data_IF_884899328247
#
_entry.id   IF_884899328247
#
_cell.length_a   1.000
_cell.length_b   1.000
_cell.length_c   1.000
_cell.angle_alpha   90.00
_cell.angle_beta   90.00
_cell.angle_gamma   90.00
#
_symmetry.space_group_name_H-M   'P 1'
#
loop_
_entity.id
_entity.type
_entity.pdbx_description
1 polymer ?
#
# COMPACT_ATOMS: atom_id res chain seq x y z
N UNK A 1 38.11 -34.53 -11.54
CA UNK A 1 38.58 -33.27 -11.51
C UNK A 1 37.56 -32.36 -10.30
N UNK A 2 38.11 -31.77 -9.39
CA UNK A 2 37.15 -31.11 -8.10
C UNK A 2 36.97 -29.41 -8.91
N UNK A 3 35.70 -29.43 -8.94
CA UNK A 3 35.15 -28.00 -9.45
C UNK A 3 35.55 -27.11 -8.34
N UNK A 4 36.15 -25.58 -9.06
CA UNK A 4 36.75 -25.00 -7.67
C UNK A 4 35.38 -24.19 -7.00
N UNK A 5 35.87 -24.24 -5.78
CA UNK A 5 34.50 -23.88 -4.51
C UNK A 5 33.92 -22.63 -5.30
N UNK A 6 34.74 -21.64 -5.63
CA UNK A 6 34.36 -20.21 -6.58
C UNK A 6 33.22 -20.31 -7.34
N UNK A 7 33.68 -21.50 -8.63
CA UNK A 7 32.89 -21.96 -9.77
C UNK A 7 31.45 -21.96 -9.11
N UNK A 8 31.56 -22.66 -8.08
CA UNK A 8 30.05 -23.06 -7.79
C UNK A 8 29.49 -22.72 -6.75
N UNK A 9 30.03 -21.01 -5.93
CA UNK A 9 29.48 -20.10 -5.60
C UNK A 9 28.95 -19.22 -6.48
N UNK A 10 29.72 -18.67 -7.47
CA UNK A 10 29.01 -18.24 -8.55
C UNK A 10 27.87 -18.66 -9.38
N UNK A 11 27.70 -19.96 -9.43
CA UNK A 11 26.71 -20.75 -9.83
C UNK A 11 25.76 -20.84 -9.23
N UNK A 12 25.64 -21.10 -8.17
CA UNK A 12 24.40 -20.96 -7.19
C UNK A 12 24.12 -19.66 -6.91
N UNK A 13 24.56 -18.77 -7.18
CA UNK A 13 24.25 -16.88 -7.08
C UNK A 13 23.00 -16.73 -8.45
N UNK A 14 23.50 -16.81 -9.31
CA UNK A 14 23.59 -17.48 -10.68
C UNK A 14 21.97 -17.84 -10.61
N UNK A 15 21.58 -18.38 -10.46
CA UNK A 15 20.59 -19.76 -9.77
C UNK A 15 18.98 -18.93 -8.78
N UNK A 16 19.98 -18.16 -8.13
CA UNK A 16 19.21 -17.57 -6.83
C UNK A 16 18.84 -15.97 -7.54
N UNK A 17 19.64 -15.20 -8.24
CA UNK A 17 19.50 -13.98 -9.06
C UNK A 17 18.66 -14.41 -10.02
N UNK A 18 18.36 -15.32 -11.23
CA UNK A 18 17.12 -15.96 -12.24
C UNK A 18 15.86 -16.61 -11.12
N UNK A 19 16.27 -16.63 -10.29
CA UNK A 19 14.88 -17.01 -8.95
C UNK A 19 13.90 -15.92 -8.88
N UNK A 20 14.81 -15.25 -8.43
CA UNK A 20 14.23 -13.98 -7.68
C UNK A 20 13.65 -12.72 -8.78
N UNK A 21 14.46 -12.72 -10.02
CA UNK A 21 13.83 -12.47 -11.13
C UNK A 21 12.81 -12.76 -11.82
N UNK A 22 12.54 -13.66 -11.92
CA UNK A 22 11.53 -14.66 -12.51
C UNK A 22 10.39 -14.19 -11.21
N UNK A 23 10.41 -13.88 -10.05
CA UNK A 23 9.61 -13.71 -8.57
C UNK A 23 9.16 -12.39 -9.24
N UNK A 24 10.34 -11.24 -9.30
CA UNK A 24 9.91 -10.43 -9.40
C UNK A 24 9.20 -9.76 -10.56
N UNK A 25 9.49 -10.61 -11.57
CA UNK A 25 8.12 -10.42 -12.84
C UNK A 25 6.85 -11.28 -12.83
N UNK A 26 6.13 -11.54 -12.04
CA UNK A 26 5.52 -12.09 -11.95
C UNK A 26 5.48 -13.75 -12.50
N UNK A 27 6.56 -14.06 -12.57
CA UNK A 27 6.75 -15.70 -13.31
C UNK A 27 6.49 -16.47 -12.36
N UNK A 28 5.73 -16.72 -11.66
CA UNK A 28 5.84 -17.65 -10.26
C UNK A 28 5.68 -19.45 -10.91
N UNK A 29 5.20 -19.43 -11.87
CA UNK A 29 5.20 -20.87 -12.59
C UNK A 29 6.79 -21.35 -12.78
N UNK A 30 7.23 -20.59 -13.60
CA UNK A 30 8.36 -20.47 -13.97
C UNK A 30 9.86 -20.54 -13.37
N UNK A 31 9.63 -19.86 -12.42
CA UNK A 31 10.16 -19.52 -10.84
C UNK A 31 10.37 -20.64 -9.85
N UNK A 32 9.40 -21.20 -9.44
CA UNK A 32 9.36 -22.91 -9.26
C UNK A 32 10.00 -23.86 -10.03
N UNK A 33 9.44 -24.00 -11.23
CA UNK A 33 10.15 -25.13 -12.66
C UNK A 33 10.93 -24.91 -12.64
N UNK A 34 11.70 -23.56 -12.37
CA UNK A 34 13.36 -23.30 -12.77
C UNK A 34 14.23 -23.74 -11.70
N UNK A 35 13.62 -23.46 -10.20
CA UNK A 35 14.39 -23.93 -8.57
C UNK A 35 14.47 -24.95 -8.51
N UNK A 36 13.14 -26.14 -8.91
CA UNK A 36 13.21 -27.44 -8.82
C UNK A 36 13.87 -28.39 -9.63
N UNK A 37 13.75 -27.83 -11.04
CA UNK A 37 14.94 -28.67 -11.66
C UNK A 37 16.61 -27.96 -11.42
N UNK A 38 16.76 -27.06 -11.26
CA UNK A 38 18.29 -26.80 -10.47
C UNK A 38 18.52 -27.97 -9.21
N UNK A 39 17.88 -27.91 -8.45
CA UNK A 39 18.02 -28.55 -6.94
C UNK A 39 17.97 -30.23 -7.55
N UNK A 40 17.19 -30.74 -8.24
CA UNK A 40 17.10 -31.81 -8.60
C UNK A 40 18.55 -32.36 -9.47
N UNK A 41 18.83 -31.43 -9.90
CA UNK A 41 20.08 -31.65 -10.83
C UNK A 41 21.32 -31.68 -9.72
N UNK A 42 21.09 -30.59 -8.77
CA UNK A 42 22.28 -30.38 -7.61
C UNK A 42 22.24 -31.46 -6.64
N UNK A 43 21.22 -32.36 -6.36
CA UNK A 43 20.95 -33.40 -5.64
C UNK A 43 21.50 -34.65 -6.37
N UNK A 44 21.37 -34.74 -7.80
CA UNK A 44 21.83 -36.11 -8.72
C UNK A 44 23.20 -36.26 -8.60
N UNK A 45 24.03 -35.19 -8.85
CA UNK A 45 25.34 -34.81 -9.18
C UNK A 45 25.84 -34.51 -7.69
N UNK A 46 25.23 -34.24 -6.55
CA UNK A 46 25.95 -34.45 -5.26
C UNK A 46 26.76 -33.08 -5.11
N UNK A 47 26.37 -32.17 -5.69
CA UNK A 47 27.12 -30.88 -6.24
C UNK A 47 26.35 -29.80 -4.83
N UNK A 48 25.41 -29.84 -4.22
CA UNK A 48 24.91 -29.10 -2.81
C UNK A 48 24.60 -29.79 -1.75
N UNK A 49 25.08 -29.19 -0.79
CA UNK A 49 25.16 -29.78 0.66
C UNK A 49 23.47 -29.92 1.54
N UNK A 50 22.90 -31.13 1.76
CA UNK A 50 21.22 -30.97 1.81
C UNK A 50 20.44 -29.90 2.47
N UNK A 51 21.39 -29.17 3.13
CA UNK A 51 20.77 -27.56 4.10
C UNK A 51 20.46 -26.67 2.72
N UNK A 52 21.19 -26.22 1.98
CA UNK A 52 20.43 -25.93 0.74
C UNK A 52 20.24 -26.24 -0.15
N UNK A 53 19.89 -27.46 -0.59
CA UNK A 53 18.54 -28.48 -1.44
C UNK A 53 17.53 -28.33 -0.55
N UNK A 54 17.25 -27.88 0.78
CA UNK A 54 16.01 -27.52 1.37
C UNK A 54 15.43 -26.05 1.34
N UNK A 55 16.43 -25.47 1.14
CA UNK A 55 16.57 -24.16 1.16
C UNK A 55 16.07 -23.88 -0.48
N UNK A 56 16.25 -24.12 -0.82
CA UNK A 56 15.99 -24.11 -2.76
C UNK A 56 14.30 -24.87 -2.72
N UNK A 57 14.31 -25.84 -1.88
CA UNK A 57 12.79 -26.41 -1.94
C UNK A 57 11.71 -25.40 -1.17
N UNK A 58 12.31 -24.83 0.02
CA UNK A 58 10.93 -23.38 0.35
C UNK A 58 11.19 -22.55 -0.79
N UNK A 59 12.08 -22.31 -1.21
CA UNK A 59 12.50 -21.10 -2.21
C UNK A 59 10.85 -21.29 -3.74
N UNK A 60 10.91 -22.66 -4.10
CA UNK A 60 10.19 -23.30 -5.13
C UNK A 60 8.50 -22.81 -4.38
N UNK A 61 8.78 -22.91 -2.95
CA UNK A 61 7.40 -23.35 -2.40
C UNK A 61 6.92 -21.77 -2.28
N UNK A 62 7.53 -20.70 -1.72
CA UNK A 62 7.23 -19.36 -1.91
C UNK A 62 6.80 -18.80 -2.85
N UNK A 63 7.56 -19.68 -4.38
CA UNK A 63 6.82 -18.64 -5.55
C UNK A 63 5.56 -19.25 -5.91
N UNK A 64 5.07 -20.85 -5.37
CA UNK A 64 3.82 -21.17 -5.11
C UNK A 64 2.81 -20.05 -4.70
N UNK A 65 2.81 -20.06 -3.34
CA UNK A 65 2.73 -18.66 -2.14
C UNK A 65 2.58 -17.50 -2.72
N UNK A 66 3.49 -17.08 -3.52
CA UNK A 66 2.87 -15.93 -3.84
C UNK A 66 2.24 -15.24 -5.16
N UNK A 67 2.08 -16.74 -5.91
CA UNK A 67 1.17 -16.88 -7.32
C UNK A 67 -0.23 -16.80 -6.57
N UNK A 68 -0.66 -17.15 -5.44
CA UNK A 68 -1.67 -17.31 -4.64
C UNK A 68 -2.20 -16.16 -4.39
N UNK A 69 -1.45 -15.67 -3.48
CA UNK A 69 -1.15 -14.43 -2.82
C UNK A 69 -1.96 -13.34 -3.58
N UNK A 70 -1.04 -13.16 -4.98
CA UNK A 70 -1.06 -12.05 -6.30
C UNK A 70 -2.66 -12.10 -6.67
N UNK A 71 -3.21 -13.28 -6.63
CA UNK A 71 -4.50 -13.53 -6.85
C UNK A 71 -5.35 -13.46 -6.23
N UNK A 72 -4.79 -13.24 -4.42
CA UNK A 72 -6.27 -13.48 -3.96
C UNK A 72 -7.49 -14.70 -3.46
N UNK A 73 -5.95 -15.52 -3.39
CA UNK A 73 -7.01 -17.08 -3.02
C UNK A 73 -7.32 -16.96 -1.99
N UNK A 74 -6.41 -16.60 -1.49
CA UNK A 74 -6.97 -16.30 0.28
C UNK A 74 -8.32 -15.42 0.18
N UNK A 75 -8.83 -14.71 -0.01
CA UNK A 75 -10.23 -14.71 0.01
C UNK A 75 -11.29 -15.16 -0.71
N UNK A 76 -10.72 -16.35 -1.66
CA UNK A 76 -11.68 -17.28 -2.50
C UNK A 76 -12.72 -17.98 -1.45
N UNK A 77 -13.63 -18.59 -1.91
CA UNK A 77 -14.57 -19.58 -1.46
C UNK A 77 -13.97 -20.59 -0.46
N UNK A 78 -14.26 -20.49 0.35
CA UNK A 78 -13.60 -21.92 1.15
C UNK A 78 -14.65 -23.31 0.74
N UNK A 79 -14.51 -23.89 -0.44
CA UNK A 79 -14.94 -25.04 -0.68
C UNK A 79 -15.34 -25.95 -0.10
N UNK A 80 -16.45 -26.95 0.26
CA UNK A 80 -17.45 -27.54 1.52
C UNK A 80 -16.54 -29.09 1.30
N UNK A 81 -15.48 -29.15 0.74
CA UNK A 81 -14.52 -30.66 0.66
C UNK A 81 -13.74 -30.36 -0.08
N UNK A 82 -12.82 -29.07 0.04
CA UNK A 82 -11.16 -29.38 0.18
C UNK A 82 -10.19 -29.43 0.98
N UNK A 83 -9.84 -29.81 1.28
CA UNK A 83 -8.49 -29.85 1.96
C UNK A 83 -8.09 -28.41 2.10
N UNK A 84 -7.84 -28.15 3.36
CA UNK A 84 -7.53 -26.71 3.64
C UNK A 84 -6.20 -26.88 3.13
N UNK A 85 -5.07 -26.27 2.88
CA UNK A 85 -4.04 -25.64 2.52
C UNK A 85 -4.68 -24.21 1.98
N UNK A 86 -4.78 -23.59 2.86
CA UNK A 86 -5.28 -22.29 2.94
C UNK A 86 -4.18 -21.55 2.53
N UNK A 87 -4.05 -20.44 1.58
CA UNK A 87 -2.82 -19.72 1.67
C UNK A 87 -1.63 -19.64 2.71
N UNK A 88 -2.82 -19.50 4.09
CA UNK A 88 -2.15 -18.84 5.42
C UNK A 88 -1.84 -20.01 5.73
N UNK A 89 -2.37 -21.38 5.64
CA UNK A 89 -1.27 -22.61 6.26
C UNK A 89 -0.12 -22.61 5.04
N UNK A 90 -0.19 -22.33 3.52
CA UNK A 90 0.98 -22.25 3.38
C UNK A 90 2.61 -21.05 3.50
N UNK A 91 2.02 -19.87 3.83
CA UNK A 91 2.89 -19.14 4.95
C UNK A 91 3.74 -19.83 6.03
N UNK A 92 2.88 -19.53 6.69
CA UNK A 92 2.52 -20.59 7.92
C UNK A 92 3.91 -21.59 7.94
N UNK A 93 4.09 -22.64 7.00
CA UNK A 93 4.57 -23.28 6.78
C UNK A 93 6.35 -22.97 6.51
N UNK A 94 6.02 -21.93 5.19
CA UNK A 94 7.16 -21.35 5.17
C UNK A 94 7.81 -20.54 5.85
N UNK A 95 6.91 -19.72 6.57
CA UNK A 95 7.68 -19.13 8.43
C UNK A 95 8.36 -20.23 9.43
N UNK A 96 7.88 -21.64 9.24
CA UNK A 96 8.07 -22.15 10.13
C UNK A 96 9.61 -23.06 9.81
N UNK A 97 9.70 -23.43 8.10
CA UNK A 97 10.96 -23.91 7.38
C UNK A 97 11.75 -22.79 7.41
N UNK A 98 11.37 -21.83 7.17
CA UNK A 98 12.63 -20.54 7.16
C UNK A 98 13.20 -19.94 8.66
N UNK A 99 12.43 -20.20 8.98
CA UNK A 99 12.95 -19.73 11.04
C UNK A 99 14.10 -21.67 11.39
N UNK A 100 13.09 -22.52 10.82
CA UNK A 100 14.47 -23.69 10.81
C UNK A 100 15.51 -23.66 10.09
N UNK A 101 15.93 -23.09 8.92
CA UNK A 101 16.81 -23.02 7.98
C UNK A 101 17.86 -21.93 8.97
N UNK A 102 16.90 -20.54 9.57
CA UNK A 102 17.70 -19.44 10.12
C UNK A 102 18.87 -19.98 11.29
N UNK A 103 17.90 -20.92 11.99
CA UNK A 103 17.93 -21.32 13.50
C UNK A 103 19.29 -22.16 13.11
N UNK A 104 19.86 -22.95 12.70
CA UNK A 104 20.40 -23.78 12.06
C UNK A 104 22.02 -23.17 12.09
N UNK A 105 22.05 -21.81 12.02
CA UNK A 105 23.33 -21.23 11.40
C UNK A 105 24.14 -21.08 13.09
N UNK A 106 23.25 -20.82 13.93
CA UNK A 106 23.57 -20.23 15.44
C UNK A 106 23.83 -21.61 16.62
N UNK A 107 23.74 -23.09 15.75
CA UNK A 107 24.18 -24.08 16.55
C UNK A 107 25.53 -24.71 16.73
N UNK A 108 26.55 -24.14 14.99
CA UNK A 108 27.86 -24.58 15.38
C UNK A 108 28.56 -23.63 15.99
N UNK A 109 29.38 -23.58 17.53
CA UNK A 109 30.12 -22.62 17.88
C UNK A 109 31.42 -22.23 17.41
N UNK A 110 31.32 -21.61 16.62
CA UNK A 110 33.22 -21.11 16.47
C UNK A 110 34.07 -21.62 17.29
N UNK A 111 34.75 -22.29 17.92
CA UNK A 111 35.09 -22.48 19.25
C UNK A 111 36.59 -21.25 19.15
N UNK A 112 36.31 -20.04 19.68
CA UNK A 112 37.42 -19.32 20.05
C UNK A 112 37.96 -19.93 21.23
N UNK A 113 39.57 -19.55 21.27
CA UNK A 113 39.65 -20.16 22.62
C UNK A 113 39.44 -19.18 23.74
N UNK A 114 38.89 -19.66 24.57
CA UNK A 114 37.95 -18.34 25.99
C UNK A 114 39.53 -18.28 26.75
N UNK A 115 40.37 -17.39 26.81
CA UNK A 115 41.44 -16.95 27.55
C UNK A 115 40.71 -16.54 29.13
N UNK A 116 40.76 -17.06 30.04
CA UNK A 116 39.96 -16.92 31.59
C UNK A 116 40.88 -15.62 31.60
N UNK A 117 39.71 -14.87 31.88
CA UNK A 117 39.36 -13.13 33.01
C UNK A 117 40.72 -13.49 34.35
N UNK A 118 41.59 -13.33 34.34
CA UNK A 118 42.67 -13.08 35.69
C UNK A 118 42.31 -11.80 35.87
N UNK A 119 41.37 -11.14 37.42
CA UNK A 119 40.80 -10.01 37.69
C UNK A 119 42.63 -9.64 38.32
N UNK A 120 42.64 -8.44 38.12
CA UNK A 120 43.50 -7.00 39.08
C UNK A 120 43.58 -5.98 39.18
N UNK A 121 42.72 -5.04 39.55
CA UNK A 121 43.46 -3.57 40.06
C UNK A 121 43.02 -2.28 38.76
N UNK A 122 42.03 -1.83 39.48
CA UNK A 122 41.45 -0.66 40.27
C UNK A 122 41.98 0.12 39.46
N UNK A 123 41.08 1.65 39.69
CA UNK A 123 40.73 2.72 39.11
C UNK A 123 41.69 3.73 39.98
N UNK A 124 42.20 4.72 39.40
CA UNK A 124 41.85 5.96 39.02
C UNK A 124 41.67 6.96 38.45
N UNK A 125 40.73 8.16 38.70
CA UNK A 125 40.26 9.66 38.56
C UNK A 125 41.23 10.40 37.57
N UNK A 126 40.92 11.88 37.35
CA UNK A 126 41.87 12.84 36.25
C UNK A 126 41.84 13.94 37.18
N UNK A 127 42.27 14.98 36.58
CA UNK A 127 43.51 15.20 35.80
C UNK A 127 44.24 16.64 36.33
N UNK A 128 45.44 17.32 36.19
CA UNK A 128 46.32 18.27 36.61
C UNK A 128 47.02 19.10 35.19
N UNK A 129 47.44 20.07 35.40
CA UNK A 129 47.92 20.80 34.82
C UNK A 129 48.94 20.65 33.65
N UNK A 130 49.19 21.96 32.74
CA UNK A 130 49.78 22.10 31.78
C UNK A 130 51.05 23.38 32.65
N UNK A 131 51.84 23.97 31.91
CA UNK A 131 52.34 24.16 31.18
C UNK A 131 53.61 23.86 30.34
N UNK A 132 53.73 25.04 28.88
CA UNK A 132 54.97 25.68 28.43
C UNK A 132 55.51 24.39 27.63
N UNK A 133 56.38 24.63 26.34
CA UNK A 133 56.40 25.92 25.09
C UNK A 133 57.20 25.29 23.88
N UNK A 134 56.61 25.72 22.77
CA UNK A 134 57.73 26.25 21.67
C UNK A 134 57.80 24.73 20.47
N UNK A 135 57.99 24.81 19.58
CA UNK A 135 58.76 24.58 18.38
C UNK A 135 57.88 23.61 17.71
N UNK A 136 57.65 23.69 16.47
CA UNK A 136 58.12 24.22 14.67
C UNK A 136 58.17 22.88 14.12
N UNK A 137 57.02 23.03 13.09
CA UNK A 137 57.87 22.28 11.70
C UNK A 137 58.03 21.24 11.36
N UNK A 138 57.57 21.06 9.80
CA UNK A 138 58.20 20.02 8.64
C UNK A 138 58.05 18.57 8.60
N UNK A 139 57.16 18.60 7.63
CA UNK A 139 56.95 17.54 6.52
C UNK A 139 58.37 16.72 5.74
N UNK A 140 58.28 15.47 5.71
CA UNK A 140 59.53 14.55 5.38
C UNK A 140 58.78 13.35 4.95
N UNK A 141 58.14 12.96 3.80
CA UNK A 141 58.10 11.96 3.21
C UNK A 141 59.46 11.09 2.68
N UNK A 142 59.74 10.10 2.96
CA UNK A 142 60.63 9.52 1.98
C UNK A 142 60.49 7.53 2.78
N UNK A 143 59.98 6.82 1.37
CA UNK A 143 60.01 5.61 1.17
C UNK A 143 61.39 5.31 1.16
N UNK A 144 61.40 3.72 1.70
CA UNK A 144 62.80 3.04 1.54
C UNK A 144 62.05 1.51 1.22
N UNK A 145 62.62 1.58 0.20
CA UNK A 145 62.44 -0.06 -0.65
C UNK A 145 63.73 -0.40 0.16
N UNK A 146 63.73 -1.81 0.91
CA UNK A 146 64.90 -2.73 0.58
C UNK A 146 64.34 -3.93 -0.31
N UNK A 147 64.58 -4.30 -1.34
CA UNK A 147 64.25 -5.63 -1.83
C UNK A 147 65.13 -6.78 -1.28
N UNK A 148 64.44 -8.22 -0.86
CA UNK A 148 65.69 -8.86 -0.87
C UNK A 148 64.77 -9.80 -1.50
N UNK A 149 65.61 -10.84 -2.71
CA UNK A 149 65.10 -11.89 -3.60
C UNK A 149 64.76 -12.98 -2.23
N UNK A 150 63.44 -13.90 -2.22
CA UNK A 150 63.44 -15.40 -1.71
C UNK A 150 62.46 -15.72 -3.00
N UNK A 151 63.34 -16.49 -3.88
CA UNK A 151 62.48 -17.63 -4.50
C UNK A 151 61.90 -18.95 -4.13
N UNK A 152 60.37 -18.41 -3.43
CA UNK A 152 59.89 -20.17 -3.05
C UNK A 152 58.79 -20.59 -4.37
N UNK A 153 58.92 -21.46 -4.89
CA UNK A 153 58.24 -22.14 -5.50
C UNK A 153 57.20 -22.04 -5.14
N UNK A 154 56.08 -22.35 -6.20
CA UNK A 154 54.29 -21.96 -6.14
C UNK A 154 53.40 -23.50 -5.05
N UNK A 155 53.11 -22.98 -4.41
CA UNK A 155 52.13 -24.03 -3.53
C UNK A 155 50.96 -23.55 -4.25
N UNK A 156 50.21 -24.42 -4.99
CA UNK A 156 48.58 -24.17 -5.37
C UNK A 156 48.26 -24.67 -4.11
N UNK A 157 47.42 -24.09 -2.84
CA UNK A 157 46.69 -24.35 -1.97
C UNK A 157 45.41 -24.80 -2.27
N UNK A 158 45.07 -25.76 -2.91
CA UNK A 158 43.70 -26.45 -2.98
C UNK A 158 42.91 -26.29 -1.47
N UNK A 159 41.79 -25.01 -1.69
CA UNK A 159 40.73 -25.18 -0.82
C UNK A 159 40.56 -26.59 -0.35
N UNK A 160 40.34 -26.65 1.09
CA UNK A 160 39.40 -27.64 1.44
C UNK A 160 38.06 -27.33 0.83
N UNK A 161 37.65 -28.89 0.04
CA UNK A 161 36.23 -28.45 -0.53
C UNK A 161 34.79 -27.85 0.82
N UNK A 162 35.37 -28.17 2.02
CA UNK A 162 34.90 -27.65 3.72
C UNK A 162 34.57 -26.26 3.74
N UNK A 163 35.18 -25.51 2.82
CA UNK A 163 35.73 -23.83 2.93
C UNK A 163 33.98 -23.36 1.88
N UNK A 164 33.66 -23.98 1.13
CA UNK A 164 32.57 -23.93 -0.03
C UNK A 164 31.34 -24.22 0.49
N UNK A 165 31.30 -25.17 1.42
CA UNK A 165 30.00 -25.62 1.72
C UNK A 165 29.38 -24.64 3.33
N UNK A 166 30.93 -23.77 3.67
CA UNK A 166 30.06 -23.53 5.04
C UNK A 166 29.69 -21.88 4.12
N UNK A 167 30.14 -21.66 3.37
CA UNK A 167 30.20 -20.17 2.47
C UNK A 167 28.31 -20.26 1.92
N UNK A 168 27.61 -21.23 1.36
CA UNK A 168 26.90 -21.29 0.75
C UNK A 168 25.72 -21.74 1.83
N UNK A 169 25.30 -22.38 2.92
CA UNK A 169 25.22 -22.46 4.30
C UNK A 169 24.92 -21.18 4.78
N UNK A 170 25.63 -20.54 4.95
CA UNK A 170 25.81 -18.91 5.74
C UNK A 170 25.07 -17.87 4.82
N UNK A 171 25.42 -18.17 3.23
CA UNK A 171 24.65 -17.26 2.07
C UNK A 171 22.56 -18.16 2.55
N UNK A 172 22.29 -19.07 2.64
CA UNK A 172 21.00 -19.91 2.51
C UNK A 172 20.30 -19.29 3.82
N UNK A 173 21.16 -19.45 5.18
CA UNK A 173 20.73 -19.09 6.02
C UNK A 173 19.93 -17.82 5.90
N UNK A 174 21.11 -16.70 5.88
CA UNK A 174 20.97 -15.16 5.47
C UNK A 174 19.92 -14.67 4.91
N UNK A 175 19.86 -15.69 3.97
CA UNK A 175 18.24 -15.42 2.96
C UNK A 175 17.30 -15.76 3.36
N UNK A 176 17.01 -16.87 4.34
CA UNK A 176 16.28 -17.60 5.21
C UNK A 176 15.98 -16.93 5.82
N UNK A 177 16.37 -15.95 7.03
CA UNK A 177 16.10 -14.94 7.95
C UNK A 177 15.67 -13.81 7.35
N UNK A 178 15.53 -13.29 5.93
CA UNK A 178 15.41 -11.93 5.37
C UNK A 178 13.86 -12.64 4.69
N UNK A 179 14.16 -13.43 4.23
CA UNK A 179 12.59 -14.29 3.72
C UNK A 179 11.78 -14.79 4.64
N UNK A 180 11.62 -14.47 5.84
CA UNK A 180 11.19 -14.99 6.78
C UNK A 180 10.46 -13.95 7.24
N UNK A 181 11.24 -12.42 7.17
CA UNK A 181 10.55 -11.49 7.62
C UNK A 181 9.77 -10.73 6.59
N UNK A 182 10.15 -11.50 5.07
CA UNK A 182 9.25 -11.10 4.21
C UNK A 182 7.49 -11.71 4.39
N UNK A 183 7.48 -12.87 4.76
CA UNK A 183 6.81 -14.11 4.84
C UNK A 183 5.81 -13.67 6.33
N UNK A 184 6.62 -13.04 7.54
CA UNK A 184 6.12 -12.64 8.49
C UNK A 184 4.59 -11.34 8.08
N UNK A 185 5.51 -10.19 7.19
CA UNK A 185 4.54 -9.26 6.84
C UNK A 185 3.63 -9.90 5.61
N UNK A 186 3.87 -10.55 4.79
CA UNK A 186 3.25 -10.77 3.89
C UNK A 186 1.37 -11.70 4.40
N UNK A 187 1.58 -12.32 5.95
CA UNK A 187 0.61 -12.63 6.67
C UNK A 187 -0.09 -11.52 7.57
N UNK A 188 0.38 -10.66 7.51
CA UNK A 188 -0.47 -9.25 8.49
C UNK A 188 -0.82 -8.90 7.02
N UNK A 189 -0.50 -8.72 5.66
CA UNK A 189 -0.81 -8.24 4.59
C UNK A 189 -1.56 -8.61 4.01
N UNK A 190 -2.32 -10.15 4.25
CA UNK A 190 -3.64 -10.28 4.22
C UNK A 190 -4.46 -10.16 4.49
N UNK A 191 -4.31 -10.52 6.28
CA UNK A 191 -5.36 -10.12 7.10
C UNK A 191 -5.59 -8.60 6.75
N UNK A 192 -4.87 -7.73 6.67
CA UNK A 192 -5.22 -6.06 5.98
C UNK A 192 -6.31 -6.12 4.84
N UNK A 193 -5.69 -7.32 3.71
CA UNK A 193 -7.08 -7.08 2.49
C UNK A 193 -7.86 -7.61 3.27
N UNK A 194 -8.58 -9.05 3.83
CA UNK A 194 -9.55 -8.95 4.78
C UNK A 194 -10.12 -8.29 5.61
N UNK A 195 -9.59 -7.27 6.23
CA UNK A 195 -10.45 -6.20 6.76
C UNK A 195 -10.86 -5.10 5.78
N UNK A 196 -10.44 -4.97 4.69
CA UNK A 196 -10.57 -4.24 3.86
C UNK A 196 -11.79 -4.71 2.85
N UNK A 197 -11.48 -5.88 2.58
CA UNK A 197 -13.06 -6.55 1.74
C UNK A 197 -14.25 -6.46 2.77
N UNK A 198 -14.53 -7.00 3.57
CA UNK A 198 -14.87 -7.08 5.49
C UNK A 198 -15.70 -5.61 5.27
N UNK A 199 -14.82 -4.66 5.22
CA UNK A 199 -15.20 -2.96 4.79
C UNK A 199 -16.05 -2.96 3.86
N UNK A 200 -15.95 -3.60 2.72
CA UNK A 200 -16.59 -3.01 1.71
C UNK A 200 -18.53 -3.76 1.74
N UNK A 201 -18.61 -4.16 2.73
CA UNK A 201 -19.87 -4.50 3.33
C UNK A 201 -20.51 -3.65 3.51
N UNK A 202 -19.75 -2.90 4.40
CA UNK A 202 -20.84 -1.60 5.10
C UNK A 202 -20.98 -0.89 3.86
N UNK A 203 -22.57 0.02 4.42
CA UNK A 203 -23.06 0.78 3.78
C UNK A 203 -21.94 1.94 3.68
N UNK A 204 -21.27 2.60 4.48
CA UNK A 204 -20.13 3.45 4.96
C UNK A 204 -19.24 3.32 5.21
N UNK A 205 -18.12 3.25 4.49
CA UNK A 205 -16.84 2.75 4.93
C UNK A 205 -16.21 4.34 5.94
N UNK A 206 -15.34 3.63 7.37
CA UNK A 206 -14.86 4.04 8.14
C UNK A 206 -13.45 3.98 8.44
N UNK A 207 -12.59 5.08 7.74
CA UNK A 207 -11.06 4.37 7.66
C UNK A 207 -10.26 5.28 8.95
N UNK A 208 -10.85 5.50 10.01
CA UNK A 208 -10.32 5.97 11.12
C UNK A 208 -9.87 4.21 12.17
N UNK A 209 -8.23 4.67 12.31
CA UNK A 209 -7.70 3.71 12.87
C UNK A 209 -7.22 2.62 11.76
N UNK A 210 -7.08 2.63 10.58
CA UNK A 210 -6.50 1.97 9.34
C UNK A 210 -5.58 1.70 9.18
N UNK A 211 -5.03 3.46 9.42
CA UNK A 211 -3.71 3.84 8.78
C UNK A 211 -2.85 3.71 9.75
N UNK A 212 -3.01 3.76 11.01
CA UNK A 212 -2.18 3.84 12.29
C UNK A 212 -1.13 2.95 12.25
N UNK A 213 -1.61 1.22 11.70
CA UNK A 213 -0.21 0.63 11.62
C UNK A 213 0.53 0.81 9.83
N UNK A 214 1.00 1.85 9.55
CA UNK A 214 1.85 2.07 8.60
C UNK A 214 2.91 1.08 8.18
N UNK A 215 3.18 0.32 6.99
CA UNK A 215 4.13 -0.47 6.67
C UNK A 215 5.36 0.55 6.37
N UNK A 216 6.37 0.01 7.00
CA UNK A 216 7.71 1.07 6.54
C UNK A 216 8.23 0.51 5.34
N UNK A 217 8.51 1.67 4.15
CA UNK A 217 8.98 1.57 2.99
C UNK A 217 9.63 0.35 2.55
N UNK A 218 9.76 0.04 1.89
CA UNK A 218 10.21 -0.91 1.04
C UNK A 218 10.39 -0.67 -0.47
N UNK A 219 11.66 -0.04 -1.35
CA UNK A 219 11.52 0.13 -2.83
C UNK A 219 12.68 -1.23 -3.12
N UNK A 220 12.15 -1.68 -4.78
CA UNK A 220 12.66 -2.62 -5.26
C UNK A 220 12.26 -1.66 -6.78
N UNK A 221 13.48 -1.97 -7.76
CA UNK A 221 12.78 -1.55 -9.19
C UNK A 221 13.18 -2.34 -10.42
N UNK A 222 13.50 -2.66 -11.28
CA UNK A 222 13.54 -2.83 -12.62
C UNK A 222 12.34 -3.74 -13.73
N UNK A 223 12.76 -3.42 -14.77
CA UNK A 223 11.70 -3.98 -15.47
C UNK A 223 12.14 -5.45 -16.75
N UNK A 224 10.77 -6.02 -17.24
CA UNK A 224 10.57 -5.78 -18.67
C UNK A 224 9.52 -6.31 -19.15
N UNK A 225 9.38 -6.53 -20.51
CA UNK A 225 7.18 -6.68 -20.82
C UNK A 225 7.01 -7.63 -20.20
N UNK A 226 5.77 -7.42 -19.35
CA UNK A 226 5.22 -8.03 -18.38
C UNK A 226 4.63 -9.10 -18.66
N UNK A 227 3.90 -10.07 -18.13
CA UNK A 227 3.08 -11.01 -18.16
C UNK A 227 1.62 -10.41 -18.15
N UNK A 228 0.46 -10.70 -17.92
CA UNK A 228 -0.47 -10.00 -17.74
C UNK A 228 -0.68 -10.00 -15.80
N UNK A 229 -0.84 -8.76 -15.86
CA UNK A 229 -0.25 -7.80 -14.55
C UNK A 229 -1.70 -9.00 -13.17
N UNK A 230 -0.71 -9.12 -12.17
CA UNK A 230 -1.44 -9.78 -11.38
C UNK A 230 -2.81 -9.66 -10.85
N UNK A 231 -4.12 -10.03 -10.34
CA UNK A 231 -5.28 -9.70 -9.53
C UNK A 231 -4.92 -8.09 -8.52
N UNK A 232 -4.51 -9.01 -7.95
CA UNK A 232 -3.70 -7.62 -6.71
C UNK A 232 -3.64 -6.27 -7.46
N UNK A 233 -2.17 -6.35 -8.47
CA UNK A 233 -1.78 -4.87 -8.96
C UNK A 233 -3.30 -4.52 -9.93
N UNK A 234 -3.72 -5.06 -10.58
CA UNK A 234 -5.08 -4.83 -11.18
C UNK A 234 -5.85 -4.29 -10.32
N UNK A 235 -6.48 -4.65 -9.55
CA UNK A 235 -7.05 -3.96 -8.21
C UNK A 235 -6.38 -3.23 -7.41
N UNK A 236 -5.43 -2.82 -7.14
CA UNK A 236 -4.66 -1.29 -6.61
C UNK A 236 -5.13 0.15 -7.64
N UNK A 237 -4.81 -0.94 -9.18
CA UNK A 237 -5.01 0.36 -10.10
C UNK A 237 -6.42 1.28 -9.91
N UNK A 238 -7.24 -0.35 -10.25
CA UNK A 238 -8.38 0.34 -10.35
C UNK A 238 -8.88 1.28 -8.90
N UNK A 239 -8.40 0.95 -7.68
CA UNK A 239 -8.88 1.52 -6.31
C UNK A 239 -7.95 3.18 -6.88
N UNK A 240 -6.57 3.25 -6.83
CA UNK A 240 -6.05 4.20 -7.77
C UNK A 240 -7.01 5.04 -8.18
N UNK A 241 -7.42 4.64 -9.68
CA UNK A 241 -7.93 5.69 -10.62
C UNK A 241 -9.17 6.02 -9.60
N UNK A 242 -10.53 5.23 -9.23
CA UNK A 242 -11.21 5.67 -8.29
C UNK A 242 -10.93 6.94 -7.42
N UNK A 243 -10.21 6.51 -6.94
CA UNK A 243 -9.41 7.87 -5.64
C UNK A 243 -9.11 9.29 -6.23
N UNK A 244 -8.67 8.98 -7.51
CA UNK A 244 -8.44 9.81 -7.93
C UNK A 244 -9.43 10.56 -9.26
N UNK A 245 -10.27 9.54 -9.13
CA UNK A 245 -11.76 10.56 -9.67
C UNK A 245 -12.33 11.17 -8.79
N UNK A 246 -12.36 10.84 -7.51
CA UNK A 246 -13.01 11.08 -6.27
C UNK A 246 -12.51 12.87 -5.73
N UNK A 247 -11.12 12.42 -6.10
CA UNK A 247 -10.17 13.65 -5.81
C UNK A 247 -10.61 14.72 -6.49
N UNK A 248 -10.68 14.02 -7.89
CA UNK A 248 -10.68 15.43 -8.72
C UNK A 248 -11.94 16.34 -8.71
N UNK A 249 -13.28 15.10 -8.57
CA UNK A 249 -14.09 15.75 -7.99
C UNK A 249 -14.44 16.56 -6.79
N UNK A 250 -13.97 16.51 -5.79
CA UNK A 250 -14.13 16.84 -4.20
C UNK A 250 -13.47 17.83 -3.85
N UNK A 251 -12.54 18.15 -4.90
CA UNK A 251 -11.46 19.49 -4.70
C UNK A 251 -11.55 20.25 -6.27
N UNK A 252 -12.37 19.50 -7.48
CA UNK A 252 -12.99 20.42 -7.96
C UNK A 252 -12.77 21.59 -8.46
N UNK A 253 -13.16 23.01 -7.75
CA UNK A 253 -13.17 23.95 -7.30
C UNK A 253 -12.04 24.95 -7.10
N UNK A 254 -11.34 24.11 -5.97
CA UNK A 254 -9.81 24.35 -6.18
C UNK A 254 -8.66 23.67 -7.02
N UNK A 255 -8.97 23.05 -7.71
CA UNK A 255 -8.59 22.67 -8.14
C UNK A 255 -8.48 23.34 -9.90
N UNK A 256 -9.84 23.75 -9.92
CA UNK A 256 -10.24 24.67 -11.39
C UNK A 256 -9.53 25.88 -11.25
N UNK A 257 -9.52 26.38 -9.72
CA UNK A 257 -8.61 28.05 -9.50
C UNK A 257 -6.95 27.74 -9.46
N UNK A 258 -6.60 26.56 -9.91
CA UNK A 258 -5.34 26.69 -9.56
C UNK A 258 -4.37 25.93 -10.64
N UNK A 259 -5.33 25.39 -11.51
CA UNK A 259 -5.47 24.94 -12.86
C UNK A 259 -5.63 25.41 -14.22
N UNK A 260 -5.08 25.36 -15.26
CA UNK A 260 -5.52 25.90 -16.67
C UNK A 260 -6.72 25.29 -17.09
N UNK A 261 -8.15 25.93 -17.87
CA UNK A 261 -9.42 25.00 -17.88
C UNK A 261 -9.08 23.60 -19.02
N UNK A 262 -8.24 24.02 -19.86
CA UNK A 262 -7.38 22.62 -20.50
C UNK A 262 -6.51 21.22 -19.76
N UNK A 263 -5.84 21.87 -18.27
CA UNK A 263 -5.76 20.68 -17.78
C UNK A 263 -6.78 20.57 -16.55
N UNK A 264 -8.11 21.43 -16.65
CA UNK A 264 -8.84 20.49 -15.54
C UNK A 264 -9.71 19.91 -16.58
N UNK A 265 -9.86 20.02 -18.11
CA UNK A 265 -10.76 19.11 -18.95
C UNK A 265 -9.32 17.72 -18.90
N UNK A 266 -8.71 17.68 -19.04
CA UNK A 266 -7.51 16.84 -19.15
C UNK A 266 -7.55 16.08 -17.27
N UNK A 267 -7.91 16.43 -16.58
CA UNK A 267 -7.95 15.49 -15.54
C UNK A 267 -9.08 14.94 -15.47
N UNK A 268 -10.29 15.61 -16.05
CA UNK A 268 -11.33 15.03 -16.25
C UNK A 268 -11.55 13.94 -17.12
N UNK A 269 -10.76 13.79 -18.15
CA UNK A 269 -11.17 13.39 -19.80
C UNK A 269 -10.18 11.83 -19.07
N UNK A 270 -9.14 11.92 -18.37
CA UNK A 270 -7.91 10.91 -17.70
C UNK A 270 -9.04 10.02 -16.63
N UNK A 271 -9.72 10.64 -15.70
CA UNK A 271 -10.52 9.96 -14.59
C UNK A 271 -10.94 8.60 -14.92
N UNK A 272 -10.84 7.86 -14.77
CA UNK A 272 -11.93 6.64 -14.86
C UNK A 272 -13.25 6.53 -14.79
N UNK A 273 -13.90 7.94 -13.77
CA UNK A 273 -14.91 8.13 -13.77
C UNK A 273 -14.89 9.93 -13.72
N UNK A 274 -15.71 10.77 -14.85
CA UNK A 274 -15.68 11.87 -14.99
C UNK A 274 -17.03 12.12 -14.16
N UNK A 275 -16.93 12.42 -12.93
CA UNK A 275 -18.42 12.98 -12.18
C UNK A 275 -18.72 14.41 -12.80
N UNK A 276 -17.97 15.50 -12.86
CA UNK A 276 -18.27 16.65 -13.15
C UNK A 276 -19.11 16.87 -14.43
N UNK A 277 -18.77 16.10 -15.26
CA UNK A 277 -19.34 15.83 -16.96
C UNK A 277 -20.76 15.43 -16.35
N UNK A 278 -20.66 14.59 -16.19
CA UNK A 278 -22.01 13.62 -15.38
C UNK A 278 -23.35 14.76 -14.35
N UNK A 279 -22.47 15.06 -13.96
CA UNK A 279 -23.49 16.75 -12.99
C UNK A 279 -23.95 17.86 -13.68
N UNK A 280 -23.13 17.78 -14.42
CA UNK A 280 -23.19 19.18 -15.63
C UNK A 280 -24.17 18.60 -16.18
N UNK A 281 -24.04 17.20 -17.16
CA UNK A 281 -25.35 16.33 -18.11
C UNK A 281 -26.32 16.55 -17.45
N UNK A 282 -26.34 16.44 -16.21
CA UNK A 282 -27.85 15.86 -15.36
C UNK A 282 -28.41 17.09 -15.35
N UNK A 283 -27.70 17.96 -14.73
CA UNK A 283 -28.03 19.60 -14.57
C UNK A 283 -28.50 20.28 -15.87
N UNK A 284 -28.02 20.41 -17.08
CA UNK A 284 -28.76 20.75 -17.87
C UNK A 284 -29.70 19.70 -18.73
N UNK A 285 -29.61 18.56 -18.75
CA UNK A 285 -30.72 17.57 -19.00
C UNK A 285 -31.97 18.00 -18.17
N UNK A 286 -32.20 18.18 -17.33
CA UNK A 286 -33.12 17.83 -16.56
C UNK A 286 -33.74 19.28 -15.76
N UNK A 287 -32.96 20.72 -16.21
CA UNK A 287 -32.99 21.58 -15.56
C UNK A 287 -33.19 21.82 -14.19
N UNK A 288 -32.19 21.07 -13.91
CA UNK A 288 -32.03 21.35 -12.10
C UNK A 288 -31.41 22.88 -11.55
N UNK A 289 -32.25 23.01 -10.80
CA UNK A 289 -31.01 24.58 -9.84
C UNK A 289 -29.66 24.47 -9.48
N UNK A 290 -29.33 23.42 -8.46
CA UNK A 290 -28.29 23.30 -8.31
C UNK A 290 -27.97 21.48 -7.90
N UNK A 291 -26.65 20.86 -7.83
CA UNK A 291 -26.24 20.12 -7.46
C UNK A 291 -25.07 20.24 -6.66
N UNK A 292 -25.25 19.83 -5.30
CA UNK A 292 -24.00 20.18 -4.44
C UNK A 292 -23.42 18.68 -3.79
N UNK A 293 -22.70 18.58 -2.69
CA UNK A 293 -21.67 18.33 -1.87
C UNK A 293 -21.60 18.73 -0.79
N UNK A 294 -22.62 18.17 0.17
CA UNK A 294 -22.09 19.13 1.57
C UNK A 294 -21.63 18.18 2.18
N UNK A 295 -20.34 18.66 3.17
CA UNK A 295 -19.74 18.39 4.11
C UNK A 295 -19.85 18.82 5.27
N UNK A 296 -20.82 17.35 6.35
CA UNK A 296 -20.92 17.64 7.63
C UNK A 296 -19.21 18.00 8.55
N UNK A 297 -19.38 18.97 9.04
CA UNK A 297 -17.81 19.61 10.08
C UNK A 297 -18.20 18.57 11.21
N UNK A 298 -19.14 18.77 11.44
CA UNK A 298 -19.35 18.66 13.26
C UNK A 298 -18.82 17.31 13.72
N UNK A 299 -17.10 17.82 14.70
CA UNK A 299 -16.28 17.03 15.46
C UNK A 299 -15.46 16.48 14.19
N UNK A 300 -15.12 17.28 13.75
CA UNK A 300 -13.86 17.72 12.90
C UNK A 300 -13.48 18.68 13.32
N UNK A 301 -12.43 18.63 14.50
CA UNK A 301 -11.79 19.35 15.05
C UNK A 301 -10.23 20.14 14.26
N UNK A 302 -9.88 19.65 13.13
CA UNK A 302 -8.96 20.03 12.56
C UNK A 302 -9.47 20.51 11.28
N UNK A 303 -10.60 20.63 11.01
CA UNK A 303 -10.99 20.77 9.75
C UNK A 303 -11.02 22.76 9.66
N UNK A 304 -10.02 23.32 8.81
CA UNK A 304 -9.49 24.81 8.58
C UNK A 304 -10.36 25.45 7.45
N UNK A 305 -11.11 24.65 7.05
CA UNK A 305 -11.94 25.22 5.73
C UNK A 305 -11.44 24.52 4.40
N UNK A 306 -11.42 25.27 3.45
CA UNK A 306 -11.65 24.69 1.93
C UNK A 306 -10.26 24.75 1.71
N UNK A 307 -9.54 24.06 0.93
CA UNK A 307 -7.56 24.33 0.41
C UNK A 307 -6.82 24.33 1.24
N UNK A 308 -5.70 24.98 1.01
CA UNK A 308 -4.73 25.14 2.09
C UNK A 308 -5.14 26.23 2.92
N UNK A 309 -4.73 26.09 3.99
CA UNK A 309 -4.92 27.36 5.53
C UNK A 309 -3.37 27.40 6.00
N UNK A 310 -2.69 28.79 6.04
CA UNK A 310 -1.93 28.46 6.81
C UNK A 310 -1.39 27.80 8.30
N UNK A 311 -0.62 27.66 8.25
CA UNK A 311 -0.60 27.14 10.03
C UNK A 311 -0.86 27.87 11.08
N UNK A 312 -0.60 28.79 11.01
CA UNK A 312 -0.80 30.38 11.85
C UNK A 312 -2.34 30.96 11.43
N UNK A 313 -3.18 30.77 10.84
CA UNK A 313 -4.28 31.53 10.99
C UNK A 313 -5.00 31.03 11.64
N UNK A 314 -5.37 31.84 12.68
CA UNK A 314 -6.48 31.55 13.76
C UNK A 314 -7.54 31.12 13.24
N UNK A 315 -8.00 29.55 13.61
CA UNK A 315 -9.26 28.47 13.16
C UNK A 315 -10.20 28.86 14.40
N UNK A 316 -11.43 28.88 13.10
CA UNK A 316 -12.30 29.04 13.97
C UNK A 316 -13.59 27.87 13.97
N UNK A 317 -13.77 26.73 14.97
CA UNK A 317 -14.91 25.77 14.69
C UNK A 317 -15.99 26.45 13.81
N UNK A 318 -16.09 25.83 12.94
CA UNK A 318 -17.22 26.41 12.05
C UNK A 318 -19.03 26.28 12.89
N UNK A 319 -19.73 27.06 12.99
CA UNK A 319 -20.85 26.69 13.96
C UNK A 319 -22.25 27.15 12.51
N UNK A 320 -22.82 26.59 13.09
CA UNK A 320 -24.47 26.74 12.62
C UNK A 320 -24.78 26.23 11.35
N UNK A 321 -25.20 26.87 10.29
CA UNK A 321 -25.17 27.59 8.88
C UNK A 321 -23.36 26.71 8.32
N UNK A 322 -22.68 27.60 8.85
CA UNK A 322 -21.32 27.12 8.59
C UNK A 322 -20.40 25.98 8.74
N UNK A 323 -21.66 25.22 9.70
CA UNK A 323 -20.55 23.77 9.86
C UNK A 323 -21.06 22.39 8.59
N UNK A 324 -21.62 23.28 7.73
CA UNK A 324 -22.43 22.64 6.98
C UNK A 324 -21.45 22.88 4.94
N UNK A 325 -20.28 23.19 5.12
CA UNK A 325 -19.72 23.70 3.39
C UNK A 325 -19.96 22.76 2.50
N UNK A 326 -20.77 23.58 1.41
CA UNK A 326 -21.11 22.81 -0.33
C UNK A 326 -19.57 22.82 -0.28
N UNK A 327 -18.93 21.44 -0.68
CA UNK A 327 -17.36 21.54 -1.22
C UNK A 327 -17.56 21.12 -2.58
N UNK A 328 -18.79 20.72 -3.18
CA UNK A 328 -18.87 20.75 -4.43
C UNK A 328 -20.19 21.74 -4.94
N UNK A 329 -20.37 22.43 -5.96
CA UNK A 329 -21.87 23.30 -6.40
C UNK A 329 -21.52 23.38 -7.58
N UNK A 330 -22.68 22.63 -8.50
CA UNK A 330 -23.02 23.50 -9.75
C UNK A 330 -24.65 23.69 -10.32
N UNK A 331 -24.61 24.65 -10.73
CA UNK A 331 -23.82 25.66 -11.08
C UNK A 331 -22.30 26.23 -10.14
N UNK A 332 -21.26 26.04 -10.45
CA UNK A 332 -20.24 27.55 -9.22
C UNK A 332 -21.13 28.66 -8.85
N UNK A 333 -20.56 28.73 -7.44
CA UNK A 333 -21.18 29.60 -6.47
C UNK A 333 -22.55 30.06 -6.66
N UNK A 334 -23.33 28.92 -6.64
CA UNK A 334 -24.81 28.97 -6.50
C UNK A 334 -25.26 29.65 -5.27
N UNK A 335 -24.38 28.95 -3.71
CA UNK A 335 -24.97 29.39 -2.30
C UNK A 335 -24.08 30.56 -2.17
N UNK A 336 -23.57 31.44 -3.04
CA UNK A 336 -22.95 32.45 -2.78
C UNK A 336 -23.81 33.76 -3.35
N UNK A 337 -24.81 33.19 -4.39
CA UNK A 337 -25.61 34.70 -4.90
C UNK A 337 -26.86 34.94 -4.07
N UNK A 338 -26.83 36.10 -3.89
CA UNK A 338 -28.10 36.32 -2.62
C UNK A 338 -29.32 35.88 -2.94
N UNK A 339 -29.96 35.75 -3.89
CA UNK A 339 -30.92 35.45 -4.52
C UNK A 339 -31.67 33.74 -4.22
N UNK A 340 -30.34 33.11 -4.64
CA UNK A 340 -30.01 31.65 -4.45
C UNK A 340 -29.51 31.38 -3.04
N UNK A 341 -28.86 31.93 -1.98
CA UNK A 341 -28.36 31.71 -0.85
C UNK A 341 -29.68 31.38 0.13
N UNK A 342 -30.90 31.71 0.00
CA UNK A 342 -32.10 31.83 0.42
C UNK A 342 -32.15 30.02 0.36
N UNK A 343 -31.86 29.72 -0.28
CA UNK A 343 -31.40 28.16 0.01
C UNK A 343 -30.89 27.18 0.81
N UNK A 344 -30.32 27.95 1.93
CA UNK A 344 -29.39 27.22 1.96
C UNK A 344 -29.28 26.72 3.52
N UNK A 345 -30.31 28.06 4.19
CA UNK A 345 -31.31 27.04 5.59
C UNK A 345 -31.88 25.93 5.41
N UNK A 346 -32.96 26.05 4.01
CA UNK A 346 -33.92 24.99 3.68
C UNK A 346 -32.81 23.60 3.51
N UNK A 347 -31.62 23.71 3.14
CA UNK A 347 -30.52 22.38 3.22
C UNK A 347 -30.43 21.91 3.96
N UNK A 348 -29.67 22.52 5.08
CA UNK A 348 -29.19 22.61 6.36
C UNK A 348 -30.46 22.13 7.33
N UNK A 349 -31.19 22.83 7.57
CA UNK A 349 -32.41 22.11 8.18
C UNK A 349 -32.91 20.88 7.85
N UNK A 350 -33.22 20.44 6.31
CA UNK A 350 -33.51 19.30 5.75
C UNK A 350 -32.28 17.62 6.54
N UNK A 351 -31.02 18.49 6.37
CA UNK A 351 -30.23 17.39 6.59
C UNK A 351 -29.90 16.97 7.87
N UNK A 352 -30.59 18.08 9.38
CA UNK A 352 -30.50 17.94 10.25
C UNK A 352 -31.74 17.39 10.94
N UNK A 353 -32.95 17.73 10.32
CA UNK A 353 -34.53 16.88 10.56
C UNK A 353 -34.55 15.51 10.13
N UNK A 354 -34.01 15.30 9.36
CA UNK A 354 -34.01 13.93 8.22
C UNK A 354 -32.49 13.24 8.41
N UNK A 355 -31.68 13.22 9.12
CA UNK A 355 -30.60 13.00 9.25
C UNK A 355 -30.77 11.33 9.55
N UNK A 356 -31.09 10.66 10.20
CA UNK A 356 -31.73 8.91 10.05
C UNK A 356 -32.81 8.47 8.89
N UNK A 357 -33.46 9.68 8.15
CA UNK A 357 -33.94 9.17 6.90
C UNK A 357 -32.88 8.66 5.68
N UNK A 358 -31.91 9.85 5.36
CA UNK A 358 -31.50 10.03 5.00
C UNK A 358 -29.94 9.16 4.52
N UNK A 359 -29.29 8.50 5.70
CA UNK A 359 -28.77 8.18 6.04
C UNK A 359 -29.26 6.19 6.28
N UNK A 360 -30.67 6.16 5.80
CA UNK A 360 -31.45 4.97 6.33
C UNK A 360 -31.94 4.42 5.22
N UNK A 361 -32.39 5.30 4.32
CA UNK A 361 -32.69 4.98 3.11
C UNK A 361 -31.67 4.91 1.61
N UNK A 362 -32.05 3.73 0.61
CA UNK A 362 -31.15 3.90 -0.69
C UNK A 362 -31.71 4.46 -1.20
N UNK A 363 -32.97 5.22 -1.60
CA UNK A 363 -33.58 6.20 -2.46
C UNK A 363 -33.06 7.40 -1.77
N UNK A 364 -32.65 8.39 -2.71
CA UNK A 364 -32.92 9.90 -2.25
C UNK A 364 -34.38 10.58 -1.45
N UNK A 365 -33.85 11.11 -0.18
CA UNK A 365 -35.44 12.15 0.80
C UNK A 365 -35.64 12.64 -0.13
N UNK A 366 -37.16 12.83 -0.49
CA UNK A 366 -36.83 14.33 -1.33
C UNK A 366 -38.21 15.47 -0.39
N UNK A 367 -38.32 16.38 -0.49
CA UNK A 367 -38.95 17.43 0.19
C UNK A 367 -39.38 18.90 -0.22
N UNK A 368 -40.42 18.86 -0.65
CA UNK A 368 -41.00 20.27 -1.44
C UNK A 368 -41.26 21.04 -0.44
N UNK A 369 -40.59 22.75 -0.47
CA UNK A 369 -40.83 23.91 0.64
C UNK A 369 -41.90 24.45 -0.62
N UNK A 370 -42.72 24.54 -0.37
CA UNK A 370 -44.34 25.72 -0.96
C UNK A 370 -43.55 27.01 -0.84
N UNK A 371 -42.98 27.75 -0.15
CA UNK A 371 -42.86 28.69 -0.02
C UNK A 371 -41.41 29.07 -0.67
N UNK A 372 -40.55 28.87 -0.95
CA UNK A 372 -40.03 28.30 -1.91
C UNK A 372 -39.56 28.03 -3.63
N UNK A 373 -41.10 27.49 -3.11
CA UNK A 373 -41.54 26.73 -4.56
C UNK A 373 -39.93 26.01 -5.49
N UNK A 374 -39.93 25.07 -4.18
CA UNK A 374 -38.45 24.28 -4.82
C UNK A 374 -38.67 22.91 -3.86
N UNK A 375 -38.07 21.97 -5.13
CA UNK A 375 -38.28 20.65 -3.98
C UNK A 375 -36.14 20.28 -3.68
N UNK A 376 -36.38 19.58 -3.17
CA UNK A 376 -34.48 19.00 -2.88
C UNK A 376 -34.90 17.65 -2.85
N UNK A 377 -33.79 17.21 -3.02
CA UNK A 377 -33.72 15.65 -3.01
C UNK A 377 -32.16 15.40 -2.25
N UNK A 378 -32.17 14.52 -1.19
CA UNK A 378 -31.21 14.53 -0.37
C UNK A 378 -30.72 13.10 0.06
N UNK A 379 -29.56 12.59 -0.51
CA UNK A 379 -28.95 11.43 0.07
C UNK A 379 -27.65 11.57 0.44
N UNK A 380 -27.02 9.86 1.24
CA UNK A 380 -25.56 10.41 1.85
C UNK A 380 -25.29 9.94 1.28
N UNK A 381 -23.78 10.38 1.21
CA UNK A 381 -22.95 9.48 -0.08
C UNK A 381 -22.08 9.02 0.82
N UNK A 382 -21.65 9.74 1.81
CA UNK A 382 -20.35 9.20 2.83
C UNK A 382 -20.82 9.32 4.79
N UNK A 383 -20.56 9.28 5.66
CA UNK A 383 -20.84 9.19 7.03
C UNK A 383 -20.65 11.23 7.08
N UNK A 384 -20.20 11.64 6.40
CA UNK A 384 -19.69 13.05 6.55
C UNK A 384 -20.16 13.89 5.30
N UNK A 385 -20.41 13.08 4.33
CA UNK A 385 -20.92 13.75 2.99
C UNK A 385 -22.53 13.46 2.31
N UNK A 386 -23.14 14.85 2.00
CA UNK A 386 -24.21 14.21 1.82
C UNK A 386 -24.87 15.25 0.25
N UNK A 387 -25.77 14.12 -0.96
CA UNK A 387 -25.77 14.64 -2.05
C UNK A 387 -26.96 15.72 -1.91
N UNK A 388 -26.98 16.77 -2.81
CA UNK A 388 -28.31 17.55 -2.55
C UNK A 388 -28.50 17.88 -3.81
N UNK A 389 -29.97 17.73 -4.50
CA UNK A 389 -30.03 17.96 -6.19
C UNK A 389 -31.71 19.36 -5.46
N UNK A 390 -31.45 20.36 -6.24
CA UNK A 390 -32.36 21.06 -5.57
C UNK A 390 -33.16 21.68 -7.18
N UNK A 391 -34.20 21.36 -6.90
CA UNK A 391 -35.02 21.92 -8.34
C UNK A 391 -36.31 23.27 -8.19
N UNK A 392 -36.14 24.55 -8.71
CA UNK A 392 -36.42 25.50 -8.72
C UNK A 392 -38.44 25.24 -9.10
N UNK A 393 -39.01 24.27 -9.00
CA UNK A 393 -40.28 23.74 -9.47
C UNK A 393 -40.69 22.68 -8.27
N UNK A 394 -41.94 22.40 -8.08
CA UNK A 394 -42.65 21.03 -7.66
C UNK A 394 -42.00 19.69 -8.74
N UNK A 395 -41.21 18.69 -8.22
CA UNK A 395 -40.94 17.15 -8.23
C UNK A 395 -41.65 15.96 -7.91
N UNK A 396 -41.84 15.42 -8.35
CA UNK A 396 -42.61 13.84 -7.45
C UNK A 396 -41.73 12.57 -6.59
N UNK A 397 -41.74 12.40 -5.85
CA UNK A 397 -40.81 11.84 -5.63
C UNK A 397 -40.87 9.71 -6.01
N UNK A 398 -41.89 9.84 -7.20
CA UNK A 398 -41.99 9.26 -8.41
C UNK A 398 -40.78 9.26 -9.45
N UNK A 399 -40.26 10.47 -9.72
CA UNK A 399 -39.42 10.87 -10.81
C UNK A 399 -37.56 9.78 -10.65
N UNK A 400 -37.82 8.96 -11.07
CA UNK A 400 -37.31 7.88 -11.07
C UNK A 400 -35.62 7.88 -11.97
N UNK A 401 -36.00 9.04 -12.59
CA UNK A 401 -34.39 9.18 -13.18
C UNK A 401 -33.52 10.43 -12.32
N UNK A 402 -34.34 10.71 -11.18
CA UNK A 402 -33.80 11.45 -10.11
C UNK A 402 -33.23 10.38 -9.60
N UNK A 403 -33.91 9.86 -8.83
CA UNK A 403 -33.57 8.46 -7.81
C UNK A 403 -32.61 8.00 -8.41
N UNK A 404 -32.21 7.12 -9.65
CA UNK A 404 -31.24 6.61 -10.57
C UNK A 404 -29.66 7.66 -10.80
N UNK A 405 -30.22 8.75 -10.86
CA UNK A 405 -28.95 9.62 -11.29
C UNK A 405 -28.31 9.53 -9.35
N UNK A 406 -28.93 10.21 -8.65
CA UNK A 406 -28.29 10.07 -6.94
C UNK A 406 -27.83 8.36 -6.70
N UNK A 407 -28.67 8.12 -6.70
CA UNK A 407 -28.04 6.23 -6.54
C UNK A 407 -27.14 6.24 -7.37
N UNK A 408 -26.62 6.32 -8.65
CA UNK A 408 -25.20 5.77 -9.35
C UNK A 408 -24.17 6.93 -9.20
N UNK A 409 -24.39 7.94 -8.64
CA UNK A 409 -22.98 8.95 -8.20
C UNK A 409 -23.22 8.77 -6.62
N UNK A 410 -23.98 8.37 -5.41
CA UNK A 410 -23.47 8.02 -4.26
C UNK A 410 -22.90 6.40 -4.06
N UNK A 411 -23.42 5.65 -5.37
CA UNK A 411 -22.73 4.17 -5.20
C UNK A 411 -21.19 4.20 -5.78
N UNK A 412 -21.01 5.06 -6.77
CA UNK A 412 -19.74 5.00 -7.68
C UNK A 412 -18.88 5.92 -6.37
N UNK A 413 -19.17 7.27 -5.59
CA UNK A 413 -18.66 7.88 -5.10
C UNK A 413 -18.13 6.84 -3.17
N UNK A 414 -18.77 6.39 -3.02
CA UNK A 414 -18.92 5.59 -2.00
C UNK A 414 -17.95 4.42 -2.23
N UNK A 415 -17.74 3.47 -3.25
CA UNK A 415 -16.63 2.78 -4.27
C UNK A 415 -16.91 0.75 -3.08
N UNK A 416 -18.06 0.70 -2.39
CA UNK A 416 -17.89 -0.22 -1.63
C UNK A 416 -17.81 -1.43 -3.13
N UNK A 417 -18.43 -1.63 -4.14
CA UNK A 417 -18.00 -2.68 -4.97
C UNK A 417 -16.54 -2.91 -5.24
N UNK A 418 -15.51 -1.63 -5.45
CA UNK A 418 -14.41 -1.72 -5.97
C UNK A 418 -13.79 -2.58 -4.38
N UNK A 419 -14.38 -2.14 -3.47
CA UNK A 419 -13.41 -2.82 -1.62
C UNK A 419 -14.03 -4.76 -2.14
N UNK A 420 -15.21 -4.76 -2.12
CA UNK A 420 -16.12 -5.87 -2.68
C UNK A 420 -15.05 -6.99 -3.48
N UNK A 421 -14.62 -6.65 -4.57
CA UNK A 421 -14.03 -7.18 -5.80
C UNK A 421 -12.79 -7.31 -5.79
N UNK A 422 -12.34 -7.06 -4.67
CA UNK A 422 -10.79 -8.19 -4.31
C UNK A 422 -11.17 -9.31 -3.64
N UNK A 423 -12.37 -9.82 -3.59
CA UNK A 423 -12.41 -11.25 -3.52
C UNK A 423 -12.68 -11.86 -5.05
N UNK A 424 -12.10 -12.94 -5.04
CA UNK A 424 -12.12 -13.66 -6.46
C UNK A 424 -13.93 -14.17 -6.78
N UNK A 425 -14.21 -14.15 -7.78
CA UNK A 425 -15.64 -14.51 -7.99
C UNK A 425 -16.78 -13.72 -7.40
N UNK A 426 -16.23 -12.66 -6.70
CA UNK A 426 -17.37 -11.65 -6.39
C UNK A 426 -18.10 -10.36 -7.21
N UNK A 427 -19.34 -10.89 -7.86
CA UNK A 427 -20.14 -10.33 -9.01
C UNK A 427 -20.61 -9.09 -8.23
#
# INVERSE_FOLDING_TARGET
MSENAEDVIIKQQTILDNFFNLLGSFSYDKAKEYLEKERDLAVKNHTVAPFFSSALSAFASLAAAEKNYANFMFLGPKGFLRKDSSLKSMYEGLMNEYQRLEEKHYITPVSTPTMSPSSSYRTPSPPSSSPVSVGSEVSGSAASSFGSTGSVRGSTHNLPAYLGEDVLENLASHLCGQLLSFVRARLKTMEFYEKMYSMGSNRYMKFDGFFTNGIKKISTAVSSKPPPAPGLYTWLRNLKAALVSKFTLYFHEILSKQTTPADMKNFCAKASFDYFSKITSFQKKYDVACIAIVLDTAGLDDFSGHGYCHPQKAFETPKGLDSFPPIVSYPPNFFSQEKLATHWPSVVMIMNNKEQDIRNTETAVSIFDPRMNATYFLSKIEARMTLVVIFESKKTERDSHIHRFMQLLCTQLRGNKLFTSIKPGSK
#
